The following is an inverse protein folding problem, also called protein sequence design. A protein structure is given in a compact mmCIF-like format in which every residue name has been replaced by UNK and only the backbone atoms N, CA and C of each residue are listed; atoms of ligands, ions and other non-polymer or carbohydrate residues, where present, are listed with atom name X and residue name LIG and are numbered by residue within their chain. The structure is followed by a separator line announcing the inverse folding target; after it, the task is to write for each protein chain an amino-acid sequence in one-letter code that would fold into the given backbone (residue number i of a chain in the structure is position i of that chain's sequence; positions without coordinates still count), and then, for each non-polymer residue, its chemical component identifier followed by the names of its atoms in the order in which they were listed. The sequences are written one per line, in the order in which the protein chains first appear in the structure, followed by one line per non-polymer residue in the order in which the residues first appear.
data_IF_167469391764
#
_entry.id   IF_167469391764
#
_cell.length_a   1.000
_cell.length_b   1.000
_cell.length_c   1.000
_cell.angle_alpha   90.00
_cell.angle_beta   90.00
_cell.angle_gamma   90.00
#
_symmetry.space_group_name_H-M   'P 1'
#
loop_
_entity.id
_entity.type
_entity.pdbx_description
1 polymer ?
#
# COMPACT_ATOMS: atom_id res chain seq x y z
N UNK A 1 -83.73 14.59 -54.39
CA UNK A 1 -82.81 15.07 -54.82
C UNK A 1 -81.67 14.72 -53.84
N UNK A 2 -80.80 13.93 -53.57
CA UNK A 2 -79.77 13.72 -52.84
C UNK A 2 -78.72 12.34 -53.37
N UNK A 3 -78.04 12.21 -55.01
CA UNK A 3 -76.72 12.32 -55.38
C UNK A 3 -76.24 10.99 -53.98
N UNK A 4 -76.57 9.54 -54.09
CA UNK A 4 -74.93 8.80 -53.49
C UNK A 4 -74.11 8.61 -53.86
N UNK A 5 -73.16 9.57 -54.03
CA UNK A 5 -71.62 8.74 -54.41
C UNK A 5 -71.63 7.38 -54.45
N UNK A 6 -71.50 6.63 -55.60
CA UNK A 6 -71.23 4.99 -54.99
C UNK A 6 -69.64 5.25 -55.03
N UNK A 7 -69.08 4.76 -54.36
CA UNK A 7 -67.94 4.45 -54.16
C UNK A 7 -67.20 3.65 -55.02
N UNK A 8 -66.48 3.69 -55.80
CA UNK A 8 -65.49 2.92 -56.96
C UNK A 8 -64.92 1.68 -56.76
N UNK A 9 -65.17 0.51 -57.04
CA UNK A 9 -64.53 -0.89 -56.49
C UNK A 9 -62.88 -0.55 -56.49
N UNK A 10 -62.28 0.35 -57.37
CA UNK A 10 -61.05 0.40 -57.71
C UNK A 10 -60.25 1.21 -56.79
N UNK A 11 -61.08 1.84 -55.80
CA UNK A 11 -60.30 2.81 -54.87
C UNK A 11 -60.52 2.02 -53.26
N UNK A 12 -61.02 1.24 -53.05
CA UNK A 12 -61.16 0.10 -51.71
C UNK A 12 -59.76 -0.92 -51.95
N UNK A 13 -59.60 -1.29 -53.35
CA UNK A 13 -58.53 -2.31 -53.45
C UNK A 13 -57.40 -1.79 -53.64
N UNK A 14 -57.47 -0.32 -54.28
CA UNK A 14 -55.73 0.39 -53.97
C UNK A 14 -55.37 0.63 -52.54
N UNK A 15 -56.39 1.08 -52.08
CA UNK A 15 -56.22 1.28 -50.15
C UNK A 15 -55.47 -0.34 -49.31
N UNK A 16 -56.61 -1.23 -49.74
CA UNK A 16 -56.58 -2.29 -49.34
C UNK A 16 -54.83 -2.72 -49.72
N UNK A 17 -54.66 -2.84 -50.63
CA UNK A 17 -53.17 -3.30 -51.36
C UNK A 17 -51.91 -2.13 -50.70
N UNK A 18 -52.08 -1.03 -50.52
CA UNK A 18 -51.33 0.11 -49.76
C UNK A 18 -50.85 -0.63 -48.55
N UNK A 19 -51.98 -0.40 -48.06
CA UNK A 19 -52.24 -1.19 -46.43
C UNK A 19 -51.47 -1.88 -46.30
N UNK A 20 -51.82 -3.06 -46.83
CA UNK A 20 -51.08 -4.21 -46.55
C UNK A 20 -49.52 -4.31 -47.45
N UNK A 21 -48.98 -3.61 -48.01
CA UNK A 21 -48.27 -3.43 -48.78
C UNK A 21 -47.41 -2.45 -47.53
N UNK A 22 -47.75 -1.59 -46.72
CA UNK A 22 -47.75 -0.90 -45.26
C UNK A 22 -46.31 -1.40 -44.28
N UNK A 23 -48.02 -2.71 -44.05
CA UNK A 23 -48.06 -3.66 -43.05
C UNK A 23 -46.69 -5.08 -43.05
N UNK A 24 -46.51 -5.14 -44.35
CA UNK A 24 -45.90 -6.17 -44.83
C UNK A 24 -44.45 -5.63 -45.07
N UNK A 25 -44.07 -4.15 -45.10
CA UNK A 25 -42.64 -3.55 -44.62
C UNK A 25 -42.93 -3.31 -43.19
N UNK A 26 -43.53 -2.68 -42.50
CA UNK A 26 -43.51 -2.59 -41.16
C UNK A 26 -43.24 -3.95 -40.50
N UNK A 27 -43.67 -4.88 -41.04
CA UNK A 27 -43.57 -6.23 -40.22
C UNK A 27 -42.06 -6.81 -40.90
N UNK A 28 -41.39 -6.49 -42.03
CA UNK A 28 -39.92 -6.67 -42.73
C UNK A 28 -38.93 -5.84 -41.51
N UNK A 29 -39.40 -4.90 -41.17
CA UNK A 29 -38.60 -3.76 -40.38
C UNK A 29 -38.37 -4.43 -38.85
N UNK A 30 -39.65 -4.95 -38.45
CA UNK A 30 -39.84 -5.28 -36.97
C UNK A 30 -38.67 -7.01 -37.19
N UNK A 31 -38.92 -7.41 -38.28
CA UNK A 31 -38.30 -8.60 -38.65
C UNK A 31 -36.71 -8.33 -38.63
N UNK A 32 -36.40 -7.30 -39.10
CA UNK A 32 -34.80 -7.12 -39.31
C UNK A 32 -34.46 -6.29 -37.68
N UNK A 33 -35.32 -5.38 -36.85
CA UNK A 33 -34.81 -4.94 -35.78
C UNK A 33 -34.26 -6.41 -35.15
N UNK A 34 -35.32 -7.26 -35.25
CA UNK A 34 -35.11 -8.63 -34.10
C UNK A 34 -34.31 -9.48 -34.88
N UNK A 35 -33.71 -9.12 -35.65
CA UNK A 35 -32.76 -10.06 -36.47
C UNK A 35 -30.98 -9.44 -36.01
N UNK A 36 -31.51 -7.51 -35.86
CA UNK A 36 -30.10 -7.44 -35.31
C UNK A 36 -30.28 -8.01 -34.00
N UNK A 37 -31.19 -7.77 -32.95
CA UNK A 37 -31.07 -8.23 -31.75
C UNK A 37 -30.68 -9.29 -30.94
N UNK A 38 -30.84 -10.31 -31.88
CA UNK A 38 -30.53 -11.73 -32.30
C UNK A 38 -29.23 -11.73 -31.93
N UNK A 39 -28.49 -10.72 -33.08
CA UNK A 39 -26.72 -10.84 -33.31
C UNK A 39 -25.75 -10.38 -32.12
N UNK A 40 -26.50 -10.03 -31.01
CA UNK A 40 -25.65 -9.38 -30.01
C UNK A 40 -25.37 -10.41 -28.92
N UNK A 41 -26.02 -11.62 -29.08
CA UNK A 41 -25.88 -12.86 -27.86
C UNK A 41 -25.16 -14.12 -28.48
N UNK A 42 -24.27 -13.65 -29.65
CA UNK A 42 -23.04 -14.70 -29.76
C UNK A 42 -22.15 -14.23 -29.57
N UNK A 43 -21.79 -12.74 -29.08
CA UNK A 43 -20.05 -12.52 -28.65
C UNK A 43 -20.18 -12.29 -27.49
N UNK A 44 -21.83 -13.23 -26.57
CA UNK A 44 -20.96 -13.49 -24.74
C UNK A 44 -21.26 -14.48 -24.19
N UNK A 45 -19.97 -15.37 -25.03
CA UNK A 45 -19.36 -16.76 -24.00
C UNK A 45 -18.42 -16.14 -24.13
N UNK A 46 -17.81 -14.98 -23.40
CA UNK A 46 -16.58 -15.19 -22.40
C UNK A 46 -17.12 -16.27 -21.54
N UNK A 47 -16.46 -17.40 -21.59
CA UNK A 47 -16.35 -18.46 -20.85
C UNK A 47 -15.59 -17.70 -19.21
N UNK A 48 -16.47 -17.24 -18.51
CA UNK A 48 -16.27 -16.65 -17.44
C UNK A 48 -15.06 -17.88 -16.30
N UNK A 49 -13.48 -18.17 -16.28
CA UNK A 49 -13.33 -18.76 -16.36
C UNK A 49 -13.48 -19.07 -14.47
N UNK A 50 -13.69 -20.45 -14.71
CA UNK A 50 -14.70 -20.37 -12.70
C UNK A 50 -13.33 -20.44 -12.00
N UNK A 51 -12.58 -19.83 -11.70
CA UNK A 51 -11.58 -19.52 -10.80
C UNK A 51 -12.02 -20.15 -9.35
N UNK A 52 -13.25 -19.99 -9.29
CA UNK A 52 -13.44 -20.56 -7.60
C UNK A 52 -13.65 -22.50 -7.95
N UNK A 53 -14.12 -22.70 -9.11
CA UNK A 53 -14.01 -23.72 -9.38
C UNK A 53 -12.46 -24.41 -9.57
N UNK A 54 -11.57 -23.72 -10.15
CA UNK A 54 -10.13 -24.47 -9.96
C UNK A 54 -9.53 -24.37 -8.25
N UNK A 55 -9.87 -23.47 -7.77
CA UNK A 55 -9.40 -22.70 -6.33
C UNK A 55 -9.78 -24.08 -5.29
N UNK A 56 -11.54 -24.92 -5.57
CA UNK A 56 -11.68 -25.89 -5.06
C UNK A 56 -10.93 -26.90 -5.26
N UNK A 57 -10.25 -27.02 -6.64
CA UNK A 57 -9.50 -28.37 -6.67
C UNK A 57 -8.56 -27.95 -6.02
N UNK A 58 -7.39 -26.88 -6.10
CA UNK A 58 -6.09 -26.47 -5.13
C UNK A 58 -6.67 -26.98 -3.73
N UNK A 59 -7.85 -26.22 -3.20
CA UNK A 59 -8.28 -26.72 -1.99
C UNK A 59 -8.25 -28.14 -1.58
N UNK A 60 -8.87 -28.63 -2.69
CA UNK A 60 -8.70 -30.31 -3.01
C UNK A 60 -7.83 -31.13 -2.30
N UNK A 61 -6.69 -30.83 -2.88
CA UNK A 61 -5.60 -31.38 -3.38
C UNK A 61 -4.71 -30.82 -2.13
N UNK A 62 -4.84 -29.46 -1.87
CA UNK A 62 -3.81 -29.61 -0.37
C UNK A 62 -4.51 -30.07 1.12
N UNK A 63 -5.90 -30.51 0.76
CA UNK A 63 -6.90 -31.41 2.07
C UNK A 63 -6.67 -33.36 2.17
N UNK A 64 -5.58 -33.29 0.66
CA UNK A 64 -5.11 -34.95 0.43
C UNK A 64 -3.72 -34.97 0.93
N UNK A 65 -3.05 -33.57 1.00
CA UNK A 65 -1.40 -33.61 0.88
C UNK A 65 -1.04 -34.36 -0.77
N UNK A 66 -1.54 -33.50 -1.63
CA UNK A 66 -1.12 -33.82 -3.05
C UNK A 66 -0.65 -31.91 -3.34
N UNK A 67 0.77 -32.08 -3.30
CA UNK A 67 0.77 -31.02 -2.78
C UNK A 67 1.80 -29.82 -4.70
N UNK A 68 1.99 -32.01 -5.56
CA UNK A 68 2.62 -31.52 -6.71
C UNK A 68 1.09 -31.23 -7.20
N UNK A 69 0.10 -31.93 -7.02
CA UNK A 69 -1.25 -31.77 -8.04
C UNK A 69 -1.98 -30.17 -7.88
N UNK A 70 -1.96 -29.86 -6.29
CA UNK A 70 -2.20 -28.49 -6.25
C UNK A 70 -0.93 -27.25 -7.27
N UNK A 71 0.15 -27.65 -6.86
CA UNK A 71 1.00 -26.83 -7.69
C UNK A 71 0.80 -26.81 -9.28
N UNK A 72 0.58 -27.88 -9.64
CA UNK A 72 -0.07 -27.91 -10.71
C UNK A 72 -1.32 -26.94 -11.28
N UNK A 73 -2.08 -27.14 -10.37
CA UNK A 73 -3.63 -26.61 -10.90
C UNK A 73 -3.41 -24.91 -10.88
N UNK A 74 -2.54 -24.52 -9.66
CA UNK A 74 -2.04 -23.07 -9.31
C UNK A 74 -1.16 -22.80 -10.26
N UNK A 75 -0.03 -23.56 -10.92
CA UNK A 75 0.24 -22.77 -12.33
C UNK A 75 -0.18 -22.53 -13.68
N UNK A 76 -1.66 -23.47 -13.60
CA UNK A 76 -2.93 -23.44 -14.61
C UNK A 76 -3.81 -22.09 -14.32
N UNK A 77 -3.69 -21.58 -12.71
CA UNK A 77 -4.65 -20.37 -12.53
C UNK A 77 -3.78 -19.16 -12.73
N UNK A 78 -2.51 -19.35 -12.38
CA UNK A 78 -1.20 -18.09 -12.68
C UNK A 78 -1.88 -17.97 -14.41
N UNK A 79 -1.54 -18.75 -15.13
CA UNK A 79 -1.05 -18.39 -16.65
C UNK A 79 -2.79 -18.05 -16.94
N UNK A 80 -3.64 -18.40 -16.71
CA UNK A 80 -4.64 -17.78 -17.07
C UNK A 80 -4.78 -16.18 -16.59
N UNK A 81 -5.02 -16.15 -15.05
CA UNK A 81 -4.60 -15.15 -14.46
C UNK A 81 -3.89 -14.01 -15.32
N UNK A 82 -2.82 -14.45 -16.45
CA UNK A 82 -1.82 -13.40 -17.01
C UNK A 82 -2.87 -12.76 -18.12
N UNK A 83 -3.31 -14.37 -18.89
CA UNK A 83 -4.25 -13.94 -20.05
C UNK A 83 -5.33 -12.83 -20.12
N UNK A 84 -5.96 -12.91 -18.76
CA UNK A 84 -6.95 -12.41 -18.06
C UNK A 84 -6.58 -11.06 -18.32
N UNK A 85 -5.50 -10.68 -17.80
CA UNK A 85 -5.04 -9.67 -17.14
C UNK A 85 -5.37 -9.07 -15.38
N UNK A 86 -6.09 -10.65 -14.57
CA UNK A 86 -6.34 -10.61 -13.32
C UNK A 86 -5.77 -10.69 -12.42
N UNK A 87 -5.26 -9.24 -12.14
CA UNK A 87 -3.86 -9.25 -10.65
C UNK A 87 -3.96 -9.80 -9.87
N UNK A 88 -5.32 -9.90 -8.92
CA UNK A 88 -6.04 -10.78 -8.12
C UNK A 88 -5.44 -12.08 -7.90
N UNK A 89 -6.17 -12.73 -8.90
CA UNK A 89 -5.83 -13.94 -9.14
C UNK A 89 -4.42 -14.41 -9.17
N UNK A 90 -3.93 -13.44 -10.17
CA UNK A 90 -2.09 -13.57 -10.53
C UNK A 90 -0.80 -13.74 -9.33
N UNK A 91 -1.72 -12.59 -8.76
CA UNK A 91 -0.57 -12.59 -6.78
C UNK A 91 -1.33 -13.72 -6.44
N UNK A 92 -2.69 -14.04 -6.09
CA UNK A 92 -2.89 -15.02 -4.94
C UNK A 92 -2.57 -16.56 -5.73
N UNK A 93 -2.40 -17.04 -7.00
CA UNK A 93 -1.59 -17.96 -7.59
C UNK A 93 -0.16 -17.61 -7.42
N UNK A 94 0.29 -16.46 -7.42
CA UNK A 94 2.13 -16.34 -7.24
C UNK A 94 2.20 -17.10 -5.49
N UNK A 95 1.35 -16.40 -4.58
CA UNK A 95 1.80 -16.74 -3.23
C UNK A 95 1.06 -18.05 -2.65
N UNK A 96 0.80 -18.75 -3.75
CA UNK A 96 0.26 -20.78 -3.69
C UNK A 96 1.31 -20.92 -4.02
N UNK A 97 2.23 -20.80 -5.20
CA UNK A 97 3.27 -21.42 -5.48
C UNK A 97 4.34 -21.26 -4.75
N UNK A 98 5.04 -20.20 -4.29
CA UNK A 98 5.41 -19.89 -3.31
C UNK A 98 5.33 -21.26 -2.20
N UNK A 99 4.59 -20.97 -1.34
CA UNK A 99 3.40 -21.50 -0.37
C UNK A 99 3.80 -23.26 -0.92
N UNK A 100 3.56 -23.61 -1.92
CA UNK A 100 4.04 -25.28 -2.17
C UNK A 100 5.88 -25.63 -2.49
N UNK A 101 6.35 -24.60 -3.28
CA UNK A 101 7.64 -24.89 -3.09
C UNK A 101 8.32 -25.08 -2.18
N UNK A 102 7.82 -24.15 -1.07
CA UNK A 102 8.09 -24.19 0.65
C UNK A 102 8.01 -25.24 1.48
N UNK A 103 7.05 -26.48 0.42
CA UNK A 103 6.81 -28.04 0.88
C UNK A 103 7.45 -28.47 0.49
N UNK A 104 8.01 -28.73 -0.41
CA UNK A 104 8.38 -29.61 -1.62
C UNK A 104 10.01 -29.52 -2.01
N UNK A 105 10.51 -28.32 -1.79
CA UNK A 105 11.96 -28.30 -2.46
C UNK A 105 13.12 -28.18 -1.22
N UNK A 106 14.46 -28.51 -1.25
CA UNK A 106 15.14 -27.91 -0.43
C UNK A 106 15.71 -26.63 -0.77
N UNK A 107 16.16 -26.14 0.37
CA UNK A 107 16.21 -24.81 0.44
C UNK A 107 15.12 -23.73 -0.20
N UNK A 108 14.36 -24.07 0.11
CA UNK A 108 12.81 -23.47 -0.76
C UNK A 108 13.21 -21.85 -0.30
N UNK A 109 13.63 -21.60 0.89
CA UNK A 109 13.25 -20.13 1.23
C UNK A 109 14.46 -19.43 0.14
N UNK A 110 15.79 -19.59 0.30
CA UNK A 110 16.65 -19.67 -0.56
C UNK A 110 16.24 -19.18 -1.59
N UNK A 111 15.76 -20.26 -2.64
CA UNK A 111 15.85 -20.27 -4.34
C UNK A 111 14.31 -19.99 -4.64
N UNK A 112 13.32 -19.67 -3.62
CA UNK A 112 12.55 -18.89 -3.90
C UNK A 112 11.91 -17.43 -3.75
N UNK A 113 13.15 -16.67 -3.68
CA UNK A 113 13.76 -15.26 -3.73
C UNK A 113 13.92 -15.29 -5.58
N UNK A 114 14.65 -16.13 -6.00
CA UNK A 114 15.00 -16.00 -7.28
C UNK A 114 14.06 -16.94 -8.07
N UNK A 115 13.40 -17.13 -7.53
CA UNK A 115 11.50 -18.21 -8.64
C UNK A 115 11.13 -17.06 -9.05
N UNK A 116 10.83 -15.83 -7.78
CA UNK A 116 9.99 -14.99 -7.95
C UNK A 116 10.21 -14.08 -9.32
N UNK A 117 11.47 -13.86 -9.71
CA UNK A 117 12.18 -13.16 -11.02
C UNK A 117 11.33 -14.01 -12.54
N UNK A 118 11.25 -15.35 -12.09
CA UNK A 118 9.71 -16.17 -13.46
C UNK A 118 8.80 -15.56 -13.38
N UNK A 119 8.47 -15.09 -12.06
CA UNK A 119 6.88 -14.77 -11.96
C UNK A 119 6.94 -13.24 -12.62
N UNK A 120 7.77 -12.09 -12.29
CA UNK A 120 7.48 -10.94 -12.26
C UNK A 120 8.45 -10.94 -14.30
N UNK A 121 8.79 -11.44 -14.34
CA UNK A 121 8.96 -11.62 -16.01
C UNK A 121 7.99 -11.69 -16.72
N UNK A 122 6.96 -12.48 -16.23
CA UNK A 122 5.45 -12.45 -17.27
C UNK A 122 4.34 -11.87 -16.74
N UNK A 123 4.84 -10.45 -15.58
CA UNK A 123 3.65 -10.49 -15.06
C UNK A 123 3.54 -8.68 -15.96
N UNK A 124 2.75 -8.31 -15.65
CA UNK A 124 2.10 -6.51 -15.92
C UNK A 124 2.29 -6.03 -14.76
N UNK A 125 2.35 -4.81 -15.07
CA UNK A 125 1.72 -3.59 -13.97
C UNK A 125 -0.15 -3.42 -13.99
N UNK A 126 -0.09 -3.59 -12.56
CA UNK A 126 0.59 -3.74 -11.30
C UNK A 126 1.10 -5.06 -10.91
N UNK A 127 0.48 -5.99 -10.97
CA UNK A 127 0.72 -7.49 -10.53
C UNK A 127 2.42 -7.54 -10.35
N UNK A 128 3.43 -6.88 -11.09
CA UNK A 128 4.53 -6.76 -11.56
C UNK A 128 5.34 -6.02 -9.91
N UNK A 129 4.56 -4.78 -10.02
CA UNK A 129 4.99 -3.95 -8.54
C UNK A 129 5.07 -4.63 -7.59
N UNK A 130 3.44 -5.83 -7.20
CA UNK A 130 3.43 -6.61 -5.83
C UNK A 130 4.44 -7.21 -5.78
N UNK A 131 4.86 -7.64 -7.10
CA UNK A 131 5.58 -9.42 -6.79
C UNK A 131 6.75 -8.47 -6.43
N UNK A 132 7.42 -7.16 -6.92
CA UNK A 132 8.62 -6.32 -7.04
C UNK A 132 8.59 -6.04 -5.38
N UNK A 133 7.64 -5.60 -4.37
CA UNK A 133 7.64 -5.52 -3.26
C UNK A 133 7.43 -7.07 -2.49
N UNK A 134 6.85 -8.08 -2.46
CA UNK A 134 6.92 -8.93 -2.41
C UNK A 134 8.62 -9.75 -1.92
N UNK A 135 9.10 -9.87 -3.31
CA UNK A 135 10.85 -10.16 -3.85
C UNK A 135 11.71 -9.32 -2.44
N UNK A 136 11.43 -8.25 -2.35
CA UNK A 136 12.07 -7.31 -1.64
C UNK A 136 11.75 -7.49 -0.02
N UNK A 137 10.86 -8.03 0.17
CA UNK A 137 10.50 -8.39 1.37
C UNK A 137 11.28 -9.81 1.60
N UNK A 138 11.24 -10.25 0.92
CA UNK A 138 11.94 -11.87 1.20
C UNK A 138 13.61 -12.26 1.27
N UNK A 139 14.15 -10.77 0.75
CA UNK A 139 15.66 -10.66 0.56
C UNK A 139 15.78 -9.93 2.05
N UNK A 140 14.43 -8.92 2.33
CA UNK A 140 15.06 -8.24 3.68
C UNK A 140 14.81 -9.31 5.12
N UNK A 141 13.87 -10.53 4.90
CA UNK A 141 13.25 -11.45 5.62
C UNK A 141 14.97 -12.45 5.66
N UNK A 142 15.32 -12.34 4.57
CA UNK A 142 16.67 -13.36 4.37
C UNK A 142 17.69 -13.06 5.68
N UNK A 143 18.07 -11.47 5.09
CA UNK A 143 18.78 -10.95 5.33
C UNK A 143 18.94 -10.60 7.17
N UNK A 144 17.42 -10.48 8.01
CA UNK A 144 16.79 -10.29 9.07
C UNK A 144 17.12 -12.02 10.06
N UNK A 145 16.93 -12.90 9.05
CA UNK A 145 16.93 -14.47 10.10
C UNK A 145 18.77 -14.49 10.04
N UNK A 146 19.56 -13.78 9.09
CA UNK A 146 20.75 -14.34 8.65
C UNK A 146 21.48 -12.84 9.24
N UNK A 147 21.57 -12.27 10.00
CA UNK A 147 21.74 -11.03 10.27
C UNK A 147 23.46 -11.51 11.03
N UNK A 148 23.10 -12.36 11.83
CA UNK A 148 24.17 -12.84 12.80
C UNK A 148 25.50 -13.29 11.84
N UNK A 149 25.57 -14.01 10.78
CA UNK A 149 26.25 -14.62 10.01
C UNK A 149 26.99 -13.31 9.23
N UNK A 150 26.98 -12.18 8.71
CA UNK A 150 26.98 -11.10 8.24
C UNK A 150 28.39 -10.35 9.11
N UNK A 151 28.10 -10.16 10.24
CA UNK A 151 29.02 -9.98 11.27
C UNK A 151 30.52 -10.48 10.99
N UNK A 152 30.35 -11.94 11.36
CA UNK A 152 31.46 -12.68 11.17
C UNK A 152 32.30 -13.34 10.18
N UNK A 153 31.47 -12.56 9.31
CA UNK A 153 32.44 -13.19 7.54
C UNK A 153 33.24 -11.66 6.91
N UNK A 154 34.25 -12.49 6.38
CA UNK A 154 35.05 -11.68 5.38
C UNK A 154 34.31 -11.97 3.83
N UNK A 155 34.47 -10.61 3.16
CA UNK A 155 33.94 -10.51 1.99
C UNK A 155 34.31 -11.34 1.40
N UNK A 156 33.78 -12.64 0.44
CA UNK A 156 33.80 -13.46 -0.31
C UNK A 156 34.55 -12.59 -2.02
N UNK A 157 35.42 -13.32 -2.59
CA UNK A 157 35.83 -12.98 -3.58
C UNK A 157 35.37 -13.20 -4.69
N UNK A 158 34.15 -14.10 -5.11
CA UNK A 158 33.18 -13.77 -6.09
C UNK A 158 32.05 -14.15 -5.24
N UNK A 159 30.99 -13.29 -5.65
CA UNK A 159 28.96 -13.35 -5.45
C UNK A 159 28.71 -13.72 -6.89
N UNK A 160 28.02 -15.19 -6.57
CA UNK A 160 27.36 -15.72 -7.35
C UNK A 160 25.74 -15.33 -7.60
N UNK A 161 25.45 -14.86 -9.00
CA UNK A 161 24.19 -14.32 -8.82
C UNK A 161 22.59 -14.44 -8.45
N UNK A 162 22.95 -16.34 -8.30
CA UNK A 162 22.01 -16.78 -7.82
C UNK A 162 22.22 -18.09 -6.40
N UNK A 163 22.60 -17.48 -5.87
CA UNK A 163 23.54 -17.92 -4.41
C UNK A 163 23.23 -16.82 -3.26
N UNK A 164 22.50 -16.16 -2.77
CA UNK A 164 22.16 -15.25 -2.04
C UNK A 164 23.15 -15.77 -0.86
N UNK A 165 23.47 -16.88 -0.52
CA UNK A 165 24.41 -17.28 0.73
C UNK A 165 26.18 -16.82 0.00
N UNK A 166 26.13 -15.98 -0.63
CA UNK A 166 27.33 -15.62 -1.16
C UNK A 166 27.43 -14.50 -1.40
N UNK A 167 26.46 -13.29 -1.41
CA UNK A 167 26.35 -12.51 -1.42
C UNK A 167 26.36 -11.35 -0.36
N UNK A 168 27.79 -9.67 -0.61
CA UNK A 168 27.70 -9.28 0.71
C UNK A 168 26.83 -8.60 1.21
N UNK A 169 26.83 -7.84 2.47
CA UNK A 169 25.45 -6.92 2.92
C UNK A 169 25.38 -6.15 2.10
N UNK A 170 26.32 -5.13 1.22
CA UNK A 170 26.52 -4.18 0.83
C UNK A 170 25.26 -4.70 -0.53
N UNK A 171 25.62 -5.50 -1.29
CA UNK A 171 24.56 -6.06 -2.39
C UNK A 171 23.32 -6.64 -1.74
N UNK A 172 23.06 -7.02 -0.84
CA UNK A 172 21.59 -7.45 -0.39
C UNK A 172 20.83 -5.70 0.03
N UNK A 173 21.47 -5.07 0.79
CA UNK A 173 20.64 -3.85 0.65
C UNK A 173 20.67 -2.95 -0.86
N UNK A 174 21.75 -3.07 -1.45
CA UNK A 174 21.49 -2.21 -2.85
C UNK A 174 19.68 -2.70 -3.78
N UNK A 175 19.87 -4.47 -3.26
CA UNK A 175 19.08 -5.05 -4.12
C UNK A 175 17.26 -4.98 -3.58
N UNK A 176 17.68 -4.90 -2.25
CA UNK A 176 16.19 -4.12 -1.40
C UNK A 176 16.02 -3.20 -1.93
N UNK A 177 16.62 -1.86 -1.73
CA UNK A 177 16.48 -0.94 -1.90
C UNK A 177 15.72 -0.61 -3.31
N UNK A 178 16.57 -1.24 -3.82
CA UNK A 178 16.33 -1.79 -5.73
C UNK A 178 14.98 -2.11 -6.10
N UNK A 179 14.77 -2.98 -5.46
CA UNK A 179 13.40 -3.88 -5.45
C UNK A 179 12.33 -3.60 -5.11
N UNK A 180 12.39 -2.27 -3.71
CA UNK A 180 11.61 -1.60 -3.26
C UNK A 180 10.75 -0.15 -4.16
N UNK A 181 12.10 0.71 -4.74
CA UNK A 181 12.41 1.37 -5.38
C UNK A 181 11.77 1.40 -7.03
N UNK A 182 11.52 -0.06 -7.36
CA UNK A 182 10.76 -0.58 -8.61
C UNK A 182 9.67 -1.01 -8.09
N UNK A 183 8.98 -1.27 -6.92
CA UNK A 183 7.83 -1.69 -6.86
C UNK A 183 7.05 -0.42 -6.77
N UNK A 184 7.54 0.78 -6.16
CA UNK A 184 6.93 1.74 -6.24
C UNK A 184 6.38 2.70 -7.67
N UNK A 185 7.60 2.17 -8.87
CA UNK A 185 7.67 2.53 -10.21
C UNK A 185 6.35 2.98 -10.93
N UNK A 186 6.29 3.46 -11.52
CA UNK A 186 4.63 3.42 -12.84
C UNK A 186 3.77 4.65 -11.25
N UNK A 187 3.91 5.12 -10.75
CA UNK A 187 3.35 5.97 -10.31
C UNK A 187 1.52 6.67 -10.70
N UNK A 188 1.60 7.01 -11.49
CA UNK A 188 0.23 7.42 -12.27
C UNK A 188 -0.61 5.91 -12.08
N UNK A 189 -0.12 4.87 -12.98
CA UNK A 189 -1.14 3.56 -12.56
C UNK A 189 -1.79 3.37 -11.03
N UNK A 190 -0.44 3.06 -10.38
CA UNK A 190 -0.27 3.32 -9.10
C UNK A 190 -1.58 3.62 -7.94
N UNK A 191 -1.17 5.09 -8.29
CA UNK A 191 -2.13 6.42 -7.59
C UNK A 191 -3.48 5.90 -8.11
N UNK A 192 -4.19 5.20 -8.95
CA UNK A 192 -5.47 5.03 -9.73
C UNK A 192 -5.79 3.62 -9.28
N UNK A 193 -4.78 2.85 -9.14
CA UNK A 193 -5.39 1.32 -8.66
C UNK A 193 -5.84 1.32 -7.44
N UNK A 194 -7.06 0.73 -6.75
CA UNK A 194 -7.46 0.49 -5.47
C UNK A 194 -6.89 -1.07 -5.35
N UNK A 195 -7.14 -1.41 -3.86
CA UNK A 195 -6.83 -2.48 -3.13
C UNK A 195 -8.01 -3.52 -3.11
N UNK A 196 -8.92 -3.29 -4.04
CA UNK A 196 -10.23 -4.52 -4.44
C UNK A 196 -9.53 -5.82 -4.83
N UNK A 197 -9.87 -6.79 -3.96
CA UNK A 197 -9.27 -8.09 -4.51
C UNK A 197 -8.15 -8.59 -4.08
N UNK A 198 -7.09 -7.80 -3.30
CA UNK A 198 -6.22 -8.06 -2.58
C UNK A 198 -5.75 -8.06 -1.62
N UNK A 199 -7.22 -8.56 -1.08
CA UNK A 199 -6.96 -8.84 0.54
C UNK A 199 -6.40 -9.86 0.99
N UNK A 200 -5.65 -10.67 0.35
CA UNK A 200 -4.81 -11.93 0.91
C UNK A 200 -3.18 -10.97 1.13
N UNK A 201 -2.91 -9.92 0.38
CA UNK A 201 -1.52 -8.95 1.10
C UNK A 201 -1.86 -8.00 1.65
N UNK A 202 -2.87 -7.67 2.56
CA UNK A 202 -3.44 -6.60 3.47
C UNK A 202 -3.42 -7.00 4.57
N UNK A 203 -2.54 -6.57 5.40
CA UNK A 203 -2.52 -7.03 7.32
C UNK A 203 -3.48 -5.95 7.56
N UNK A 204 -4.78 -6.63 8.13
CA UNK A 204 -5.23 -5.99 8.86
C UNK A 204 -5.06 -4.58 10.21
N UNK A 205 -5.38 -3.64 10.25
CA UNK A 205 -4.71 -3.12 11.46
C UNK A 205 -3.31 -2.64 11.07
N UNK A 206 -2.44 -2.59 10.40
CA UNK A 206 -1.08 -2.04 9.69
C UNK A 206 -1.67 -1.58 8.25
N UNK A 207 -2.37 -1.88 7.64
CA UNK A 207 -2.54 -1.61 6.21
C UNK A 207 -4.24 -1.27 5.99
N UNK A 208 -4.46 0.09 7.24
CA UNK A 208 -6.11 0.39 6.98
C UNK A 208 -6.50 0.67 5.86
N UNK A 209 -7.35 0.21 5.29
CA UNK A 209 -7.49 1.09 3.63
C UNK A 209 -7.53 2.50 3.69
N UNK A 210 -8.57 2.85 4.94
CA UNK A 210 -8.64 4.72 4.85
C UNK A 210 -7.54 4.92 4.67
N UNK A 211 -6.11 4.69 5.27
CA UNK A 211 -4.59 5.76 4.97
C UNK A 211 -4.01 4.79 4.02
N UNK A 212 -4.46 3.79 3.59
CA UNK A 212 -4.10 3.77 2.11
C UNK A 212 -4.95 3.30 0.93
N UNK A 213 -5.04 4.20 0.55
CA UNK A 213 -7.11 4.39 -0.37
C UNK A 213 -5.93 3.74 -1.80
N UNK A 214 -4.75 3.60 -1.74
CA UNK A 214 -4.38 3.21 -3.48
C UNK A 214 -3.21 1.77 -2.96
N UNK A 215 -2.71 1.88 -4.26
CA UNK A 215 -1.85 0.34 -4.55
C UNK A 215 -0.05 1.47 -4.18
N UNK A 216 -0.41 2.22 -4.63
CA UNK A 216 0.86 3.15 -4.40
C UNK A 216 0.80 3.49 -2.90
N UNK A 217 0.29 4.14 -2.23
CA UNK A 217 -0.22 4.05 -0.91
C UNK A 217 0.62 2.28 0.11
N UNK A 218 -0.12 1.16 -0.43
CA UNK A 218 0.59 0.55 0.02
C UNK A 218 1.65 -0.10 -0.12
N UNK A 219 2.45 0.11 -1.40
CA UNK A 219 3.59 -0.48 -1.63
C UNK A 219 4.84 0.52 -1.39
N UNK A 220 4.18 2.04 -0.92
CA UNK A 220 4.83 3.03 -0.52
C UNK A 220 5.27 2.86 0.99
N UNK A 221 4.20 2.33 1.71
CA UNK A 221 4.33 2.29 2.80
C UNK A 221 5.15 0.78 3.53
N UNK A 222 4.78 0.07 2.38
CA UNK A 222 6.31 -1.46 2.51
C UNK A 222 6.94 -0.67 2.23
N UNK A 223 7.59 -0.12 1.37
CA UNK A 223 9.06 0.41 1.18
C UNK A 223 9.50 1.09 2.13
N UNK A 224 8.57 2.43 3.24
CA UNK A 224 9.39 3.29 3.98
C UNK A 224 9.35 2.43 5.41
N UNK A 225 8.71 1.24 5.15
CA UNK A 225 9.07 0.06 6.31
C UNK A 225 10.24 -0.03 6.32
N UNK A 226 11.26 -0.54 4.68
CA UNK A 226 12.29 -0.63 5.03
C UNK A 226 13.46 0.81 5.01
N UNK A 227 13.09 1.57 4.34
CA UNK A 227 13.75 2.75 4.47
C UNK A 227 13.88 3.53 6.06
N UNK A 228 12.82 3.63 6.61
CA UNK A 228 12.97 4.34 8.20
C UNK A 228 14.24 3.16 8.85
N UNK A 229 14.51 2.05 8.46
CA UNK A 229 14.94 1.02 9.75
C UNK A 229 17.06 1.85 10.02
N UNK A 230 17.46 2.29 8.87
CA UNK A 230 18.53 2.67 8.99
C UNK A 230 19.56 1.96 9.00
N UNK A 231 18.94 0.47 8.72
CA UNK A 231 20.02 -0.89 9.00
C UNK A 231 21.36 -0.72 8.19
N UNK A 232 21.72 -0.12 7.07
CA UNK A 232 22.74 0.55 6.39
C UNK A 232 23.76 0.72 7.05
N UNK A 233 24.24 1.07 8.60
CA UNK A 233 24.96 1.56 9.30
C UNK A 233 26.48 0.49 9.45
N UNK A 234 26.57 -0.72 9.13
CA UNK A 234 27.67 -1.40 8.74
C UNK A 234 29.06 -0.85 8.31
N UNK A 235 28.69 -0.09 7.18
CA UNK A 235 29.73 0.56 6.24
C UNK A 235 29.29 2.18 5.94
N UNK A 236 29.82 3.01 7.44
CA UNK A 236 29.02 4.25 7.11
C UNK A 236 30.30 5.09 5.52
N UNK A 237 29.86 5.55 4.77
CA UNK A 237 30.88 6.05 4.20
C UNK A 237 30.77 7.87 4.77
N UNK A 238 32.07 8.64 4.53
CA UNK A 238 32.27 9.76 5.04
C UNK A 238 31.22 11.13 5.37
N UNK A 239 30.43 10.91 3.93
CA UNK A 239 29.30 11.41 3.37
C UNK A 239 28.03 11.09 3.76
N UNK A 240 27.99 9.95 4.60
CA UNK A 240 26.65 9.64 4.76
C UNK A 240 25.37 10.98 5.03
N UNK A 241 24.01 10.43 4.37
CA UNK A 241 23.19 11.17 4.74
C UNK A 241 22.59 11.33 6.18
N UNK A 242 23.25 12.08 7.17
CA UNK A 242 22.17 12.93 8.21
C UNK A 242 21.09 13.66 8.31
N UNK A 243 19.69 13.39 8.59
CA UNK A 243 18.79 14.55 9.03
C UNK A 243 19.53 15.12 9.80
N UNK A 244 20.05 16.13 9.24
CA UNK A 244 20.83 17.62 10.05
C UNK A 244 20.10 19.16 9.92
N UNK A 245 19.05 18.78 8.99
CA UNK A 245 18.07 20.20 8.41
C UNK A 245 16.72 20.44 9.14
N UNK A 246 16.23 21.60 9.88
CA UNK A 246 15.30 21.85 10.60
C UNK A 246 13.55 21.87 9.50
N UNK A 247 14.32 21.67 8.49
CA UNK A 247 12.89 21.66 6.91
C UNK A 247 12.64 20.64 7.20
N UNK A 248 12.96 19.54 7.95
CA UNK A 248 12.26 17.67 8.03
C UNK A 248 11.61 18.01 8.69
N UNK A 249 11.42 19.17 9.74
CA UNK A 249 9.93 19.30 10.66
C UNK A 249 8.94 20.48 9.91
N UNK A 250 9.55 21.04 8.61
CA UNK A 250 8.60 21.99 7.97
C UNK A 250 7.04 21.64 7.73
N UNK A 251 5.91 22.53 8.02
CA UNK A 251 4.66 22.26 7.40
C UNK A 251 4.61 21.41 6.05
N UNK A 252 3.82 20.01 5.93
CA UNK A 252 3.70 19.26 5.13
C UNK A 252 4.15 19.36 3.68
N UNK A 253 3.50 21.11 3.08
CA UNK A 253 3.59 21.16 1.75
C UNK A 253 4.92 21.85 1.69
N UNK A 254 5.46 22.87 2.57
CA UNK A 254 7.31 23.29 2.67
C UNK A 254 7.91 22.07 2.60
N UNK A 255 7.60 21.02 3.57
CA UNK A 255 8.72 19.85 3.57
C UNK A 255 8.24 18.95 2.26
N UNK A 256 7.27 18.78 1.55
CA UNK A 256 6.80 18.22 0.35
C UNK A 256 8.02 18.54 -1.07
N UNK A 257 7.99 20.20 -1.01
CA UNK A 257 8.88 20.67 -2.07
C UNK A 257 10.15 20.79 -1.71
N UNK A 258 11.01 20.58 -0.62
CA UNK A 258 12.28 20.64 -0.16
C UNK A 258 13.13 19.99 -1.10
N UNK A 259 14.49 20.73 -1.16
CA UNK A 259 15.40 20.13 -1.47
C UNK A 259 16.32 19.03 -0.70
N UNK A 260 16.02 18.36 -0.24
CA UNK A 260 17.32 18.00 0.79
C UNK A 260 19.04 17.35 0.24
N UNK A 261 20.10 17.86 -0.24
CA UNK A 261 20.99 17.97 -1.23
C UNK A 261 21.84 16.70 -0.31
N UNK A 262 22.46 15.83 -1.01
CA UNK A 262 23.69 14.74 -0.68
C UNK A 262 24.28 14.11 -1.45
N UNK A 263 25.06 13.82 -1.14
CA UNK A 263 26.15 12.64 -2.51
C UNK A 263 25.73 11.31 -1.65
N UNK A 264 25.05 10.63 -0.63
CA UNK A 264 24.76 9.44 -0.54
C UNK A 264 23.10 9.49 -1.14
N UNK A 265 22.88 8.95 -2.16
CA UNK A 265 21.95 8.63 -2.71
C UNK A 265 21.43 7.02 -2.30
N UNK A 266 22.44 6.45 -2.06
CA UNK A 266 21.51 4.70 -1.40
C UNK A 266 21.53 5.07 0.12
N UNK A 267 21.29 6.01 0.90
CA UNK A 267 21.22 6.35 2.31
C UNK A 267 19.62 5.75 1.88
N UNK A 268 19.59 4.98 2.98
CA UNK A 268 18.27 4.19 3.78
C UNK A 268 17.13 5.51 4.30
N UNK A 269 18.00 6.57 4.82
CA UNK A 269 17.12 7.49 5.51
C UNK A 269 16.67 8.58 4.38
N UNK A 270 17.57 8.86 3.27
CA UNK A 270 17.38 10.00 2.36
C UNK A 270 16.54 9.05 1.42
N UNK A 271 16.23 8.09 1.13
CA UNK A 271 14.86 7.49 0.09
C UNK A 271 13.62 7.64 0.98
N UNK A 272 14.06 7.65 2.37
CA UNK A 272 13.17 7.40 3.26
C UNK A 272 12.15 8.74 3.08
N UNK A 273 13.10 10.10 3.34
CA UNK A 273 12.58 11.21 3.21
C UNK A 273 11.95 11.74 1.73
N UNK A 274 12.49 11.44 0.81
CA UNK A 274 11.64 11.20 -0.42
C UNK A 274 10.46 10.51 -0.50
N UNK A 275 10.85 9.64 -0.10
CA UNK A 275 9.44 9.12 -0.24
C UNK A 275 8.06 9.64 0.83
N UNK A 276 8.02 9.86 2.03
CA UNK A 276 7.52 10.83 2.53
C UNK A 276 7.36 12.09 1.95
N UNK A 277 8.37 13.09 0.96
CA UNK A 277 7.77 13.87 0.54
C UNK A 277 6.62 13.34 -0.75
N UNK A 278 7.34 12.71 -1.31
CA UNK A 278 6.10 12.01 -2.27
C UNK A 278 4.61 11.56 -2.58
N UNK A 279 4.42 11.19 -1.20
CA UNK A 279 3.22 10.75 -0.17
C UNK A 279 2.61 12.30 0.42
N UNK A 280 3.31 13.09 1.13
CA UNK A 280 2.41 14.03 1.14
C UNK A 280 2.30 15.21 -0.18
N UNK A 281 3.03 14.91 -1.25
CA UNK A 281 2.70 15.79 -2.13
C UNK A 281 1.27 15.16 -2.78
N UNK A 282 1.40 13.68 -2.55
CA UNK A 282 0.16 13.09 -3.42
C UNK A 282 -0.77 12.87 -2.48
N UNK A 283 -1.12 13.58 -1.29
CA UNK A 283 -2.62 13.56 -0.24
C UNK A 283 -2.68 15.06 -0.44
N UNK A 284 -1.60 15.97 -0.64
CA UNK A 284 -1.93 17.52 0.05
C UNK A 284 -3.24 17.95 -0.85
N UNK A 285 -4.03 17.03 -1.83
CA UNK A 285 -5.41 17.91 -2.26
C UNK A 285 -6.49 16.92 -2.00
N UNK A 286 -6.18 15.92 -0.81
CA UNK A 286 -7.29 14.61 -0.38
C UNK A 286 -8.64 15.57 -0.52
N UNK A 287 -9.45 15.06 -0.65
CA UNK A 287 -11.08 15.80 0.33
C UNK A 287 -10.99 15.17 1.40
N UNK A 288 -10.32 14.12 2.21
CA UNK A 288 -10.59 13.77 3.19
C UNK A 288 -9.17 13.83 3.82
N UNK A 289 -8.37 14.38 4.63
CA UNK A 289 -6.95 14.58 4.84
C UNK A 289 -6.14 13.34 5.64
N UNK A 290 -6.85 12.48 6.14
CA UNK A 290 -6.32 10.78 6.52
C UNK A 290 -4.98 10.67 6.36
N UNK A 291 -4.98 10.18 5.39
CA UNK A 291 -3.71 9.62 4.33
C UNK A 291 -2.84 10.78 4.80
N UNK A 292 -3.04 12.06 4.62
CA UNK A 292 -1.69 12.70 4.88
C UNK A 292 -1.49 13.30 6.00
N UNK A 293 -2.38 13.20 6.81
CA UNK A 293 -2.01 13.70 8.47
C UNK A 293 -1.21 12.13 8.97
N UNK A 294 -1.48 11.16 8.53
CA UNK A 294 -0.93 9.86 8.73
C UNK A 294 0.50 9.52 8.33
N UNK A 295 0.50 10.04 7.17
CA UNK A 295 2.21 10.03 6.67
C UNK A 295 2.99 11.44 7.33
N UNK A 296 2.13 12.46 7.54
CA UNK A 296 2.97 13.43 8.36
C UNK A 296 3.29 13.00 9.85
N UNK A 297 2.31 12.81 10.76
CA UNK A 297 2.81 12.35 11.41
C UNK A 297 3.79 11.12 11.48
N UNK A 298 3.84 10.22 10.65
CA UNK A 298 4.90 8.73 10.73
C UNK A 298 6.34 9.54 9.96
N UNK A 299 6.38 10.80 9.45
CA UNK A 299 7.24 11.65 9.17
C UNK A 299 7.95 12.34 10.24
N UNK A 300 7.44 13.02 10.80
CA UNK A 300 7.54 13.78 11.92
C UNK A 300 8.36 12.80 13.02
N UNK A 301 7.37 11.61 13.65
CA UNK A 301 8.37 10.41 14.64
C UNK A 301 9.43 9.90 13.53
N UNK A 302 9.61 9.78 12.52
CA UNK A 302 10.81 9.35 11.73
C UNK A 302 11.73 10.04 12.03
N UNK A 303 11.63 11.73 11.81
CA UNK A 303 12.94 12.76 11.92
C UNK A 303 12.98 13.02 13.54
N UNK A 304 12.03 12.93 14.38
CA UNK A 304 12.53 12.79 16.13
C UNK A 304 12.97 11.74 16.09
N UNK A 305 12.93 10.65 15.83
CA UNK A 305 13.82 9.58 16.19
C UNK A 305 15.72 9.80 15.73
N UNK A 306 15.14 10.02 14.58
CA UNK A 306 16.36 9.75 13.63
C UNK A 306 17.20 10.92 13.31
N UNK A 307 16.55 12.02 13.45
CA UNK A 307 17.31 13.48 13.34
C UNK A 307 18.58 13.84 14.42
N UNK A 308 19.60 14.84 14.19
CA UNK A 308 20.39 14.78 14.75
C UNK A 308 20.56 16.66 14.98
N UNK A 309 19.41 17.30 14.53
CA UNK A 309 19.39 19.12 14.80
C UNK A 309 19.26 19.16 16.49
N UNK A 310 19.57 20.70 16.81
CA UNK A 310 19.71 21.32 18.02
C UNK A 310 18.29 21.82 17.75
N UNK A 311 17.52 21.40 19.04
CA UNK A 311 16.32 21.99 19.78
C UNK A 311 15.26 20.94 19.19
N UNK A 312 15.86 19.81 18.33
CA UNK A 312 14.85 18.73 17.73
C UNK A 312 13.41 18.63 18.68
N UNK A 313 13.36 18.46 20.09
CA UNK A 313 12.21 18.49 20.72
C UNK A 313 11.40 19.39 20.59
N UNK A 314 11.42 20.77 20.46
CA UNK A 314 10.76 21.78 20.41
C UNK A 314 10.62 22.42 18.92
N UNK A 315 10.94 21.54 17.91
CA UNK A 315 10.74 21.84 16.73
C UNK A 315 9.83 20.60 16.45
N UNK A 316 10.05 19.13 16.99
CA UNK A 316 8.57 18.53 17.40
C UNK A 316 7.30 19.09 17.60
N UNK A 317 8.01 19.12 19.04
CA UNK A 317 6.44 19.64 19.15
C UNK A 317 5.66 20.85 18.49
N UNK A 318 6.64 21.96 18.03
CA UNK A 318 5.63 22.73 17.22
C UNK A 318 5.18 22.69 16.07
N UNK A 319 5.67 21.40 15.29
CA UNK A 319 5.05 20.69 14.26
C UNK A 319 4.02 19.88 14.61
N UNK A 320 3.76 19.12 15.66
CA UNK A 320 2.70 18.48 15.87
C UNK A 320 1.66 19.41 16.55
N UNK A 321 1.88 20.54 16.65
CA UNK A 321 0.76 21.38 17.44
C UNK A 321 0.34 22.20 16.18
N UNK A 322 1.19 22.15 15.25
CA UNK A 322 0.76 22.74 13.79
C UNK A 322 -0.50 22.12 13.21
N UNK A 323 -0.26 20.44 13.28
CA UNK A 323 -1.16 19.53 12.98
C UNK A 323 -2.28 19.65 13.86
N UNK A 324 -2.51 19.56 14.97
CA UNK A 324 -3.47 19.81 15.91
C UNK A 324 -4.20 21.68 15.65
N UNK A 325 -3.87 22.25 14.98
CA UNK A 325 -4.80 23.42 14.79
C UNK A 325 -5.03 23.70 13.28
N UNK A 326 -4.43 22.85 12.54
CA UNK A 326 -4.69 22.72 11.18
C UNK A 326 -6.13 21.54 11.32
N UNK A 327 -6.36 20.75 12.03
CA UNK A 327 -6.77 19.75 11.28
C UNK A 327 -7.54 19.47 12.54
N UNK A 328 -7.97 20.47 13.36
CA UNK A 328 -9.05 20.44 14.71
C UNK A 328 -9.74 19.14 14.57
N UNK A 329 -10.67 18.75 13.54
CA UNK A 329 -11.88 18.21 14.18
C UNK A 329 -11.86 16.70 13.51
N UNK A 330 -10.07 16.61 13.13
CA UNK A 330 -9.99 15.26 12.39
C UNK A 330 -10.20 14.05 13.19
N UNK A 331 -10.29 12.85 13.52
CA UNK A 331 -10.05 11.75 14.73
C UNK A 331 -8.25 11.48 14.66
N UNK A 332 -7.80 12.17 13.61
CA UNK A 332 -5.76 10.77 13.33
C UNK A 332 -5.08 12.11 13.99
N UNK A 333 -5.91 13.57 14.50
CA UNK A 333 -5.23 14.79 15.02
C UNK A 333 -4.85 14.43 16.40
N UNK A 334 -5.87 12.95 16.89
CA UNK A 334 -5.78 12.78 18.80
C UNK A 334 -3.89 12.12 18.69
N UNK A 335 -3.41 11.88 17.69
CA UNK A 335 -2.60 11.34 17.33
C UNK A 335 -1.11 12.12 17.73
N UNK A 336 -1.44 13.24 17.10
CA UNK A 336 -0.39 14.18 17.22
C UNK A 336 -0.61 15.12 19.02
N UNK A 337 -1.48 15.03 19.78
CA UNK A 337 -2.36 15.66 20.86
C UNK A 337 -1.41 14.32 21.76
N UNK A 338 -1.93 13.25 21.37
CA UNK A 338 -0.92 11.67 22.26
C UNK A 338 0.68 11.88 22.42
N UNK A 339 1.41 12.11 20.82
CA UNK A 339 2.67 12.51 20.94
C UNK A 339 3.40 13.82 21.59
N UNK A 340 2.50 14.93 21.53
CA UNK A 340 3.26 15.96 22.45
C UNK A 340 2.51 15.63 24.06
N UNK A 341 1.92 14.99 24.42
CA UNK A 341 1.25 14.48 25.73
C UNK A 341 3.22 14.12 26.20
N UNK A 342 3.69 12.92 25.42
CA UNK A 342 4.55 11.77 25.55
C UNK A 342 5.68 12.85 25.76
N UNK A 343 5.94 14.11 25.02
CA UNK A 343 7.33 15.26 25.30
C UNK A 343 7.06 15.45 26.69
N UNK A 344 5.63 16.25 27.25
CA UNK A 344 5.87 17.03 28.41
C UNK A 344 5.77 15.66 29.79
N UNK A 345 5.04 14.18 29.54
CA UNK A 345 5.59 13.47 29.98
C UNK A 345 6.80 13.22 30.38
N UNK A 346 7.91 12.75 29.65
CA UNK A 346 8.75 12.23 28.98
C UNK A 346 9.65 13.55 30.06
N UNK A 347 9.27 14.59 29.86
CA UNK A 347 10.24 16.00 30.76
C UNK A 347 9.51 15.98 31.90
N UNK A 348 8.60 15.64 32.45
CA UNK A 348 8.25 15.53 33.79
C UNK A 348 8.81 14.47 34.41
N UNK A 349 9.79 13.31 33.65
CA UNK A 349 10.54 12.33 34.29
C UNK A 349 11.50 12.41 35.12
N UNK A 350 12.32 13.84 34.28
CA UNK A 350 13.49 14.02 34.47
C UNK A 350 13.23 15.42 35.91
N UNK A 351 12.10 15.69 36.47
CA UNK A 351 11.94 16.49 37.36
C UNK A 351 12.30 15.90 38.68
N UNK A 352 13.05 16.85 39.19
CA UNK A 352 14.17 16.39 40.92
C UNK A 352 13.49 17.68 41.68
N UNK A 353 13.08 17.29 42.66
CA UNK A 353 12.20 18.48 44.03
C UNK A 353 13.72 19.13 44.49
N UNK A 354 14.60 18.12 44.54
CA UNK A 354 15.55 19.28 45.48
C UNK A 354 16.98 19.31 44.46
N UNK A 355 16.56 19.33 43.00
CA UNK A 355 17.71 19.23 42.15
C UNK A 355 17.14 20.50 41.23
N UNK A 356 16.94 20.07 39.39
CA UNK A 356 16.58 20.63 38.22
C UNK A 356 14.70 20.45 38.59
N UNK A 357 14.64 22.39 38.82
CA UNK A 357 13.06 22.13 38.95
C UNK A 357 12.33 22.81 37.57
N UNK A 358 12.90 22.76 36.44
CA UNK A 358 12.32 23.18 35.58
C UNK A 358 11.23 22.94 34.74
N UNK A 359 11.48 21.13 35.27
CA UNK A 359 10.11 20.51 34.55
C UNK A 359 9.03 20.36 35.53
N UNK A 360 8.71 20.84 36.68
CA UNK A 360 7.94 20.44 37.72
C UNK A 360 6.63 20.43 37.46
N UNK A 361 6.02 21.36 36.55
CA UNK A 361 4.71 21.11 35.96
C UNK A 361 4.28 20.31 34.79
N UNK A 362 5.52 19.34 33.91
CA UNK A 362 4.75 18.84 32.85
C UNK A 362 4.37 17.74 32.83
N UNK A 363 4.49 17.01 34.10
CA UNK A 363 3.52 15.82 34.07
C UNK A 363 1.77 16.05 34.40
N UNK A 364 1.75 17.07 35.05
CA UNK A 364 0.50 17.75 34.85
C UNK A 364 -0.45 18.13 33.66
N UNK A 365 1.02 18.82 32.76
CA UNK A 365 0.45 19.64 31.31
C UNK A 365 -0.14 18.14 30.34
N UNK A 366 1.13 16.86 30.47
CA UNK A 366 0.57 15.57 29.73
C UNK A 366 -0.89 15.70 30.49
N UNK A 367 -0.74 14.78 31.88
CA UNK A 367 -2.58 14.44 32.34
C UNK A 367 -3.03 15.41 31.59
N UNK A 368 -3.74 16.93 31.52
CA UNK A 368 -4.49 17.70 30.93
C UNK A 368 -4.58 17.41 29.51
N UNK A 369 -3.83 17.52 28.45
CA UNK A 369 -3.67 17.25 27.24
C UNK A 369 -3.99 15.49 27.15
N UNK A 370 -3.40 14.66 27.74
CA UNK A 370 -4.37 13.58 27.72
C UNK A 370 -6.07 13.27 27.78
N UNK A 371 -6.01 14.17 29.01
CA UNK A 371 -8.11 14.28 29.08
C UNK A 371 -8.64 15.05 28.14
N UNK A 372 -8.03 16.09 27.61
CA UNK A 372 -8.82 16.75 25.98
C UNK A 372 -8.72 15.98 24.90
N UNK A 373 -7.81 14.83 24.98
CA UNK A 373 -7.65 14.46 23.48
C UNK A 373 -8.27 13.15 23.86
N UNK A 374 -8.88 12.40 24.82
CA UNK A 374 -9.87 11.50 25.10
C UNK A 374 -11.26 11.75 24.92
N UNK A 375 -11.40 13.37 25.64
CA UNK A 375 -12.72 14.16 25.60
C UNK A 375 -12.86 14.63 24.23
N UNK A 376 -12.20 14.74 23.23
CA UNK A 376 -12.39 15.17 22.13
C UNK A 376 -12.54 14.28 20.76
N UNK A 377 -11.83 12.89 21.24
CA UNK A 377 -11.94 12.11 20.39
C UNK A 377 -11.82 10.90 20.64
N UNK A 378 -12.77 10.85 21.38
CA UNK A 378 -13.08 8.97 22.15
C UNK A 378 -12.56 7.84 21.98
N UNK A 379 -12.61 7.59 20.32
CA UNK A 379 -12.50 6.21 20.00
C UNK A 379 -10.99 6.25 18.83
N UNK A 380 -10.50 7.32 18.90
CA UNK A 380 -9.76 7.49 18.35
C UNK A 380 -8.35 6.52 18.71
N UNK A 381 -7.44 6.03 18.03
CA UNK A 381 -5.80 5.16 18.37
C UNK A 381 -5.22 6.35 19.44
N UNK A 382 -5.43 8.00 19.18
CA UNK A 382 -4.65 8.77 19.75
C UNK A 382 -5.12 8.74 21.49
N UNK A 383 -6.56 8.30 21.73
CA UNK A 383 -7.36 8.57 22.74
C UNK A 383 -7.25 6.94 23.38
N UNK A 384 -7.42 6.01 22.71
CA UNK A 384 -6.79 4.78 23.65
C UNK A 384 -5.64 5.23 24.37
N UNK A 385 -4.39 5.47 23.40
CA UNK A 385 -2.88 5.32 24.07
C UNK A 385 -2.95 6.58 25.09
N UNK A 386 -3.89 7.73 24.61
CA UNK A 386 -3.98 8.43 25.95
C UNK A 386 -4.39 7.85 27.05
N UNK A 387 -5.28 7.26 27.12
CA UNK A 387 -5.92 6.48 28.20
C UNK A 387 -4.80 5.22 29.16
N UNK A 388 -4.20 4.64 28.06
CA UNK A 388 -2.87 3.45 28.53
C UNK A 388 -1.74 4.47 29.10
N UNK A 389 -1.54 5.91 28.92
CA UNK A 389 -0.62 6.45 29.69
C UNK A 389 -0.86 7.34 30.78
N UNK A 390 -1.97 7.51 30.70
CA UNK A 390 -3.30 7.94 32.09
C UNK A 390 -3.19 7.06 33.19
N UNK A 391 -3.55 5.75 32.40
CA UNK A 391 -3.59 4.55 33.69
C UNK A 391 -1.90 4.36 34.26
N UNK A 392 -1.04 4.85 33.10
CA UNK A 392 0.25 4.20 33.55
C UNK A 392 0.67 5.57 34.82
N UNK A 393 0.79 6.18 34.49
CA UNK A 393 0.95 8.09 35.13
C UNK A 393 0.38 7.77 36.64
N UNK A 394 -1.15 6.92 36.52
CA UNK A 394 -2.03 6.72 37.94
C UNK A 394 -1.44 5.91 38.83
N UNK A 395 -0.83 5.27 38.08
CA UNK A 395 0.04 3.72 38.53
C UNK A 395 1.27 3.69 39.60
N UNK A 396 1.77 4.98 38.83
CA UNK A 396 3.34 5.20 39.22
C UNK A 396 3.70 6.92 39.35
N UNK A 397 3.07 7.35 40.58
CA UNK A 397 2.44 8.84 40.57
C UNK A 397 3.78 9.63 40.79
#
# INVERSE_FOLDING_TARGET
MKKREALHPTSILSNFIKNSTMILNKLKFLLCIIAVFFNFSIFSQIKMNDYAAQWKKVDAFEKKGLTQSAIKEVIGIYNLAIKENNDAQQIKACMHQIKYRNMVEEDANENNIFFVDTLIAKAKTPAKNILQSMQAEMFWQYLQNNRWKFNDRTKLTEEKSKDITTWSLDKLHETISKLYKTSISNEEKLKTTNLDGLDAIIVKGINTRQLRPTLYDFLAHRALSYFTTGESDLTKPAYQFTINDDKAFAPANDFAKYTFKTKDTGSLYYNAILLFQNLLAFHAADTKPDALIDVDLQRLMFVNNYGVMQGKEKLYETALKSIEDKYPTNPITARAMFARAQIYYNRGQQYQPLGNTENQYEIKRSKELLDATIAKFPKSEGAINAQNLLTTIYNHP
#
